data_IF_574854152887
#
_entry.id   IF_574854152887
#
_cell.length_a   1.000
_cell.length_b   1.000
_cell.length_c   1.000
_cell.angle_alpha   90.00
_cell.angle_beta   90.00
_cell.angle_gamma   90.00
#
_symmetry.space_group_name_H-M   'P 1'
#
loop_
_entity.id
_entity.type
_entity.pdbx_description
1 polymer ?
2 non-polymer ?
3 non-polymer ?
4 water ?
#
# COMPACT_ATOMS: atom_id res chain seq x y z
N UNK A 25 11.53 14.52 21.94
CA UNK A 25 12.26 13.41 22.57
C UNK A 25 13.73 13.52 22.29
N UNK A 26 14.50 12.56 22.80
CA UNK A 26 15.92 12.56 22.56
C UNK A 26 16.20 12.00 21.17
N UNK A 27 17.33 12.43 20.61
CA UNK A 27 17.91 11.83 19.42
C UNK A 27 17.87 10.29 19.45
N UNK A 28 18.22 9.71 20.59
CA UNK A 28 18.29 8.26 20.70
C UNK A 28 16.89 7.64 20.67
N UNK A 29 15.90 8.39 21.14
CA UNK A 29 14.53 7.91 21.14
C UNK A 29 13.97 7.95 19.72
N UNK A 30 14.36 8.96 18.96
CA UNK A 30 13.96 9.12 17.57
C UNK A 30 14.57 8.13 16.59
N UNK A 31 15.86 7.85 16.74
CA UNK A 31 16.54 6.86 15.93
C UNK A 31 16.01 5.44 16.17
N UNK A 32 15.73 5.11 17.41
CA UNK A 32 15.20 3.80 17.75
C UNK A 32 13.77 3.67 17.30
N UNK A 33 13.12 4.81 17.11
CA UNK A 33 11.77 4.84 16.61
C UNK A 33 11.76 4.50 15.11
N UNK A 34 12.71 5.07 14.39
CA UNK A 34 12.77 4.90 12.95
C UNK A 34 13.39 3.56 12.57
N UNK A 35 14.09 2.96 13.51
CA UNK A 35 14.86 1.75 13.21
C UNK A 35 14.03 0.66 12.51
N UNK A 36 12.85 0.35 13.05
CA UNK A 36 12.05 -0.67 12.36
C UNK A 36 11.67 -0.26 10.94
N UNK A 37 11.52 1.04 10.68
CA UNK A 37 11.11 1.49 9.35
C UNK A 37 12.29 1.49 8.39
N UNK A 38 13.47 1.70 8.94
CA UNK A 38 14.65 1.57 8.14
C UNK A 38 14.82 0.11 7.74
N UNK A 39 14.53 -0.81 8.67
CA UNK A 39 14.75 -2.22 8.38
C UNK A 39 13.82 -2.68 7.27
N UNK A 40 12.62 -2.11 7.22
CA UNK A 40 11.66 -2.50 6.19
C UNK A 40 12.01 -1.86 4.88
N UNK A 41 12.33 -0.58 4.93
CA UNK A 41 12.60 0.21 3.74
C UNK A 41 13.84 -0.26 3.00
N UNK A 42 14.72 -0.97 3.71
CA UNK A 42 16.05 -1.28 3.17
C UNK A 42 16.03 -2.34 2.05
N UNK A 43 16.65 -2.01 0.93
CA UNK A 43 16.72 -2.91 -0.22
C UNK A 43 15.45 -2.92 -1.04
N UNK A 44 14.44 -2.23 -0.55
CA UNK A 44 13.20 -2.06 -1.29
C UNK A 44 13.37 -0.93 -2.30
N UNK A 45 12.50 -0.91 -3.31
CA UNK A 45 12.53 0.08 -4.38
C UNK A 45 11.44 1.12 -4.16
N UNK A 46 11.81 2.39 -4.32
CA UNK A 46 10.89 3.48 -4.12
C UNK A 46 10.94 4.39 -5.33
N UNK A 47 9.80 4.58 -6.00
CA UNK A 47 9.72 5.42 -7.19
C UNK A 47 9.03 6.72 -6.81
N UNK A 48 9.63 7.86 -7.11
CA UNK A 48 9.07 9.11 -6.61
C UNK A 48 8.63 10.03 -7.74
N UNK A 49 7.36 10.40 -7.72
CA UNK A 49 6.83 11.31 -8.73
C UNK A 49 6.81 12.71 -8.17
N UNK A 50 7.67 13.56 -8.72
CA UNK A 50 7.90 14.89 -8.19
C UNK A 50 7.23 15.98 -9.01
N UNK A 51 6.30 16.72 -8.41
CA UNK A 51 5.83 17.97 -9.00
C UNK A 51 7.04 18.88 -9.20
N UNK A 52 7.13 19.52 -10.38
CA UNK A 52 8.31 20.30 -10.76
C UNK A 52 8.44 21.66 -10.08
N UNK A 53 7.34 22.08 -9.47
CA UNK A 53 7.38 23.26 -8.62
C UNK A 53 8.37 23.08 -7.46
N UNK A 54 8.54 21.83 -7.03
CA UNK A 54 9.38 21.55 -5.87
C UNK A 54 10.85 21.72 -6.23
N UNK A 55 11.14 21.73 -7.52
CA UNK A 55 12.54 21.68 -7.97
C UNK A 55 13.12 23.07 -8.17
N UNK A 56 12.62 24.01 -7.39
CA UNK A 56 12.97 25.42 -7.54
C UNK A 56 12.95 26.06 -6.17
N UNK A 57 14.11 26.52 -5.72
CA UNK A 57 14.18 27.27 -4.49
C UNK A 57 14.75 26.51 -3.31
N UNK A 58 14.43 27.00 -2.11
CA UNK A 58 14.97 26.42 -0.90
C UNK A 58 14.40 25.04 -0.63
N UNK A 59 13.35 24.71 -1.37
CA UNK A 59 12.63 23.45 -1.23
C UNK A 59 13.33 22.31 -1.97
N UNK A 60 14.13 22.68 -2.97
CA UNK A 60 14.81 21.71 -3.81
C UNK A 60 16.01 21.19 -3.08
N UNK A 61 16.66 22.11 -2.34
CA UNK A 61 17.83 21.80 -1.54
C UNK A 61 17.54 20.80 -0.44
N UNK A 62 16.34 20.90 0.15
CA UNK A 62 16.00 20.02 1.24
C UNK A 62 15.47 18.68 0.71
N UNK A 63 14.90 18.73 -0.48
CA UNK A 63 14.42 17.53 -1.13
C UNK A 63 15.60 16.62 -1.44
N UNK A 64 16.70 17.22 -1.88
CA UNK A 64 17.89 16.49 -2.22
C UNK A 64 18.60 15.97 -0.97
N UNK A 65 18.47 16.71 0.12
CA UNK A 65 19.10 16.28 1.38
C UNK A 65 18.45 14.98 1.85
N UNK A 66 17.13 14.94 1.83
CA UNK A 66 16.42 13.79 2.35
C UNK A 66 16.53 12.62 1.37
N UNK A 67 16.63 12.93 0.09
CA UNK A 67 16.80 11.89 -0.90
C UNK A 67 18.20 11.31 -0.79
N UNK A 68 19.20 12.19 -0.78
CA UNK A 68 20.56 11.79 -0.45
C UNK A 68 20.56 10.80 0.70
N UNK A 69 19.87 11.16 1.78
CA UNK A 69 19.81 10.32 2.97
C UNK A 69 19.20 8.95 2.63
N UNK A 70 18.04 8.94 1.98
CA UNK A 70 17.40 7.69 1.61
C UNK A 70 18.36 6.78 0.87
N UNK A 71 19.13 7.36 -0.04
CA UNK A 71 20.14 6.58 -0.73
C UNK A 71 21.03 5.89 0.30
N UNK A 72 21.48 6.67 1.28
CA UNK A 72 22.36 6.18 2.33
C UNK A 72 21.73 5.09 3.19
N UNK A 73 20.40 5.05 3.22
CA UNK A 73 19.69 4.08 4.05
C UNK A 73 19.41 2.84 3.23
N UNK A 74 19.97 2.82 2.02
CA UNK A 74 19.96 1.63 1.18
C UNK A 74 18.67 1.37 0.46
N UNK A 75 17.88 2.42 0.26
CA UNK A 75 16.63 2.31 -0.49
C UNK A 75 16.92 2.59 -1.95
N UNK A 76 16.50 1.70 -2.85
CA UNK A 76 16.69 1.91 -4.28
C UNK A 76 15.71 2.97 -4.81
N UNK A 77 16.24 4.06 -5.35
CA UNK A 77 15.39 5.20 -5.67
C UNK A 77 15.26 5.45 -7.17
N UNK A 78 14.04 5.62 -7.64
CA UNK A 78 13.83 6.09 -9.00
C UNK A 78 13.10 7.41 -8.94
N UNK A 79 13.59 8.42 -9.65
CA UNK A 79 12.99 9.75 -9.55
C UNK A 79 12.52 10.31 -10.90
N UNK A 80 11.22 10.52 -11.04
CA UNK A 80 10.68 11.16 -12.23
C UNK A 80 10.06 12.48 -11.81
N UNK A 81 10.20 13.51 -12.64
CA UNK A 81 9.66 14.83 -12.30
C UNK A 81 8.67 15.31 -13.31
N UNK A 82 7.79 16.22 -12.91
CA UNK A 82 6.77 16.76 -13.78
C UNK A 82 7.20 18.05 -14.48
N UNK A 83 6.39 18.51 -15.43
CA UNK A 83 6.74 19.74 -16.13
C UNK A 83 5.54 20.60 -16.49
N UNK A 84 4.35 20.01 -16.47
CA UNK A 84 3.12 20.73 -16.77
C UNK A 84 3.05 22.13 -16.17
N UNK A 85 3.40 22.28 -14.91
CA UNK A 85 3.26 23.58 -14.27
C UNK A 85 4.23 24.62 -14.81
N UNK A 86 5.42 24.19 -15.21
CA UNK A 86 6.38 25.10 -15.82
C UNK A 86 5.86 25.54 -17.17
N UNK A 87 5.82 24.58 -18.09
CA UNK A 87 5.18 24.78 -19.38
C UNK A 87 3.99 25.77 -19.27
N UNK A 88 2.92 25.35 -18.62
CA UNK A 88 1.73 26.20 -18.44
C UNK A 88 1.98 27.64 -17.99
N UNK A 89 3.05 27.90 -17.25
CA UNK A 89 3.39 29.28 -16.92
C UNK A 89 4.13 29.92 -18.09
N UNK A 90 5.12 29.21 -18.63
CA UNK A 90 5.84 29.70 -19.80
C UNK A 90 4.84 30.09 -20.88
N UNK A 91 3.77 29.29 -21.00
CA UNK A 91 2.75 29.55 -21.99
C UNK A 91 2.09 30.89 -21.69
N UNK A 92 1.06 30.86 -20.86
CA UNK A 92 0.30 32.07 -20.53
C UNK A 92 1.13 33.36 -20.60
N UNK A 93 2.21 33.41 -19.83
CA UNK A 93 3.09 34.58 -19.80
C UNK A 93 3.56 35.02 -21.20
N UNK A 94 3.91 34.06 -22.04
CA UNK A 94 4.47 34.31 -23.37
C UNK A 94 3.37 34.37 -24.44
N UNK A 95 2.14 34.52 -23.97
CA UNK A 95 1.01 34.79 -24.85
C UNK A 95 0.02 33.66 -24.95
N UNK A 96 0.53 32.45 -25.16
CA UNK A 96 -0.29 31.31 -25.57
C UNK A 96 -1.15 30.72 -24.46
N UNK A 97 -2.12 29.90 -24.85
CA UNK A 97 -2.96 29.21 -23.88
C UNK A 97 -2.89 27.68 -23.98
N UNK A 98 -2.52 27.03 -22.87
CA UNK A 98 -2.44 25.57 -22.78
C UNK A 98 -3.84 24.98 -22.76
N UNK A 99 -3.96 23.74 -23.21
CA UNK A 99 -5.24 23.08 -23.30
C UNK A 99 -5.10 21.61 -22.88
N UNK A 100 -6.06 21.11 -22.10
CA UNK A 100 -5.99 19.73 -21.62
C UNK A 100 -7.23 18.91 -21.96
N UNK A 101 -7.01 17.69 -22.44
CA UNK A 101 -8.09 16.76 -22.78
C UNK A 101 -7.99 15.52 -21.91
N UNK A 102 -9.13 15.07 -21.39
CA UNK A 102 -9.16 13.92 -20.49
C UNK A 102 -7.96 13.97 -19.53
N UNK A 103 -7.69 15.15 -18.97
CA UNK A 103 -6.58 15.30 -18.03
C UNK A 103 -5.23 15.56 -18.67
N UNK A 104 -5.00 14.96 -19.84
CA UNK A 104 -3.70 15.08 -20.50
C UNK A 104 -3.52 16.38 -21.27
N UNK A 105 -2.27 16.82 -21.39
CA UNK A 105 -1.95 18.13 -21.93
C UNK A 105 -1.60 18.07 -23.40
N UNK A 106 -2.04 19.07 -24.16
CA UNK A 106 -1.56 19.20 -25.52
C UNK A 106 -0.22 19.94 -25.47
N UNK A 107 0.78 19.30 -26.05
CA UNK A 107 2.13 19.76 -26.03
C UNK A 107 2.52 19.84 -27.49
N UNK A 108 2.78 21.05 -27.99
CA UNK A 108 3.21 21.23 -29.37
C UNK A 108 4.72 21.23 -29.46
N UNK A 109 5.23 21.17 -30.69
CA UNK A 109 6.66 21.09 -30.91
C UNK A 109 7.42 22.09 -30.06
N UNK A 110 6.79 23.21 -29.74
CA UNK A 110 7.50 24.26 -29.00
C UNK A 110 7.44 24.03 -27.49
N UNK A 111 6.29 23.55 -27.02
CA UNK A 111 6.19 23.05 -25.64
C UNK A 111 7.23 21.97 -25.41
N UNK A 112 7.27 21.02 -26.32
CA UNK A 112 8.26 19.95 -26.28
C UNK A 112 9.68 20.52 -26.19
N UNK A 113 9.95 21.53 -27.01
CA UNK A 113 11.27 22.13 -27.05
C UNK A 113 11.71 22.60 -25.68
N UNK A 114 10.83 23.34 -25.01
CA UNK A 114 11.16 23.95 -23.73
C UNK A 114 11.02 22.95 -22.58
N UNK A 115 10.27 21.88 -22.81
CA UNK A 115 10.21 20.77 -21.87
C UNK A 115 11.58 20.10 -21.79
N UNK A 116 12.28 20.01 -22.92
CA UNK A 116 13.64 19.51 -22.92
C UNK A 116 14.59 20.47 -22.21
N UNK A 117 14.40 21.77 -22.42
CA UNK A 117 15.22 22.76 -21.72
C UNK A 117 15.03 22.69 -20.21
N UNK A 118 13.78 22.67 -19.78
CA UNK A 118 13.46 22.58 -18.36
C UNK A 118 14.10 21.36 -17.73
N UNK A 119 14.02 20.23 -18.43
CA UNK A 119 14.54 18.99 -17.89
C UNK A 119 16.04 19.07 -17.65
N UNK A 120 16.74 19.83 -18.47
CA UNK A 120 18.18 19.94 -18.37
C UNK A 120 18.58 20.86 -17.25
N UNK A 121 17.66 21.76 -16.89
CA UNK A 121 17.88 22.77 -15.87
C UNK A 121 17.60 22.15 -14.51
N UNK A 122 16.54 21.36 -14.45
CA UNK A 122 16.13 20.71 -13.22
C UNK A 122 17.08 19.58 -12.81
N UNK A 123 17.52 18.79 -13.79
CA UNK A 123 18.44 17.70 -13.50
C UNK A 123 19.72 18.30 -12.96
N UNK A 124 20.08 19.45 -13.49
CA UNK A 124 21.37 20.02 -13.15
C UNK A 124 21.33 20.70 -11.78
N UNK A 125 20.28 21.49 -11.54
CA UNK A 125 20.04 22.04 -10.21
C UNK A 125 20.01 20.96 -9.16
N UNK A 126 19.25 19.90 -9.42
CA UNK A 126 19.16 18.80 -8.46
C UNK A 126 20.53 18.21 -8.20
N UNK A 127 21.28 17.97 -9.27
CA UNK A 127 22.60 17.38 -9.16
C UNK A 127 23.47 18.22 -8.23
N UNK A 128 23.46 19.54 -8.44
CA UNK A 128 24.22 20.46 -7.61
C UNK A 128 23.70 20.44 -6.18
N UNK A 129 22.38 20.42 -6.04
CA UNK A 129 21.73 20.39 -4.74
C UNK A 129 22.16 19.18 -3.95
N UNK A 130 22.60 18.15 -4.67
CA UNK A 130 22.89 16.87 -4.07
C UNK A 130 24.36 16.81 -3.64
N UNK A 131 25.23 17.51 -4.36
CA UNK A 131 26.64 17.64 -4.00
C UNK A 131 26.85 18.65 -2.86
N UNK A 132 25.98 19.66 -2.80
CA UNK A 132 25.96 20.60 -1.68
C UNK A 132 25.29 20.02 -0.43
N UNK A 133 25.03 18.71 -0.48
CA UNK A 133 24.45 17.89 0.60
C UNK A 133 23.08 17.32 0.24
N UNK A 142 29.08 13.00 -3.50
CA UNK A 142 29.18 11.64 -2.97
C UNK A 142 28.13 10.74 -3.60
N UNK A 143 26.86 11.02 -3.30
CA UNK A 143 25.76 10.16 -3.75
C UNK A 143 25.66 10.09 -5.30
N UNK A 144 25.57 8.88 -5.85
CA UNK A 144 25.72 8.60 -7.28
C UNK A 144 24.38 8.64 -8.06
N UNK A 145 24.35 9.42 -9.12
CA UNK A 145 23.08 9.71 -9.80
C UNK A 145 23.20 9.57 -11.29
N UNK A 146 22.23 8.86 -11.85
CA UNK A 146 22.33 8.34 -13.19
C UNK A 146 21.04 8.59 -13.97
N UNK A 147 21.16 8.92 -15.24
CA UNK A 147 19.98 8.92 -16.08
C UNK A 147 20.32 8.20 -17.38
N UNK A 148 19.30 7.71 -18.07
CA UNK A 148 19.50 7.00 -19.31
C UNK A 148 18.31 7.12 -20.24
N UNK A 149 18.43 6.51 -21.41
CA UNK A 149 17.34 6.44 -22.37
C UNK A 149 16.37 5.29 -22.05
N UNK A 150 15.85 5.26 -20.84
CA UNK A 150 15.15 4.07 -20.33
C UNK A 150 13.75 3.94 -20.85
N UNK A 151 13.21 5.06 -21.31
CA UNK A 151 11.81 5.13 -21.71
C UNK A 151 11.65 5.28 -23.20
N UNK A 152 10.86 4.40 -23.81
CA UNK A 152 10.45 4.62 -25.19
C UNK A 152 8.96 4.97 -25.24
N UNK A 153 8.64 6.00 -26.02
CA UNK A 153 7.28 6.54 -26.03
C UNK A 153 6.59 6.49 -27.39
N UNK A 154 5.28 6.30 -27.35
CA UNK A 154 4.46 6.55 -28.52
C UNK A 154 3.59 7.77 -28.23
N UNK A 155 3.08 8.43 -29.29
CA UNK A 155 2.15 9.54 -29.09
C UNK A 155 0.81 9.05 -28.52
N UNK A 156 0.17 9.89 -27.73
CA UNK A 156 -1.14 9.54 -27.22
C UNK A 156 -2.09 9.47 -28.41
N UNK A 157 -1.87 10.34 -29.38
CA UNK A 157 -2.74 10.43 -30.54
C UNK A 157 -3.82 11.49 -30.34
N UNK A 158 -5.04 11.15 -30.73
CA UNK A 158 -6.14 12.12 -30.70
C UNK A 158 -7.13 11.76 -29.59
N UNK A 159 -7.53 12.77 -28.81
CA UNK A 159 -8.49 12.56 -27.73
C UNK A 159 -9.74 13.44 -27.86
N UNK A 160 -10.87 12.78 -28.08
CA UNK A 160 -12.16 13.48 -28.19
C UNK A 160 -12.11 14.53 -29.31
N UNK A 161 -11.44 14.18 -30.40
CA UNK A 161 -11.35 15.05 -31.57
C UNK A 161 -10.13 15.94 -31.59
N UNK A 162 -9.36 15.93 -30.51
CA UNK A 162 -8.20 16.81 -30.38
C UNK A 162 -6.86 16.08 -30.57
N UNK A 163 -6.02 16.60 -31.45
CA UNK A 163 -4.68 16.06 -31.59
C UNK A 163 -3.83 16.50 -30.40
N UNK A 164 -3.28 15.51 -29.69
CA UNK A 164 -2.45 15.79 -28.52
C UNK A 164 -1.05 16.15 -28.94
N UNK A 165 -0.64 15.61 -30.08
CA UNK A 165 0.60 16.03 -30.71
C UNK A 165 1.84 15.38 -30.11
N UNK A 166 2.49 16.07 -29.18
CA UNK A 166 3.71 15.53 -28.60
C UNK A 166 3.50 14.98 -27.20
N UNK A 167 2.23 14.86 -26.84
CA UNK A 167 1.86 14.08 -25.68
C UNK A 167 2.09 12.60 -25.97
N UNK A 168 2.92 11.95 -25.16
CA UNK A 168 3.21 10.54 -25.31
C UNK A 168 2.81 9.70 -24.09
N UNK A 169 2.86 8.38 -24.27
CA UNK A 169 2.76 7.45 -23.14
C UNK A 169 3.94 6.51 -23.22
N UNK A 170 4.34 5.95 -22.09
CA UNK A 170 5.43 5.01 -22.13
C UNK A 170 4.95 3.76 -22.79
N UNK A 171 5.62 3.41 -23.87
CA UNK A 171 5.36 2.19 -24.61
C UNK A 171 6.25 1.08 -24.05
N UNK A 172 7.56 1.33 -23.95
CA UNK A 172 8.49 0.37 -23.35
C UNK A 172 9.37 0.97 -22.26
N UNK A 173 9.46 0.28 -21.13
CA UNK A 173 10.36 0.68 -20.06
C UNK A 173 11.55 -0.28 -20.01
N UNK A 174 12.77 0.23 -20.10
CA UNK A 174 13.95 -0.64 -20.03
C UNK A 174 14.16 -1.09 -18.60
N UNK A 175 13.61 -2.24 -18.28
CA UNK A 175 13.49 -2.63 -16.91
C UNK A 175 14.77 -3.29 -16.45
N UNK A 176 15.51 -3.84 -17.41
CA UNK A 176 16.75 -4.49 -17.07
C UNK A 176 17.80 -3.43 -16.80
N UNK A 177 17.87 -2.44 -17.69
CA UNK A 177 18.82 -1.36 -17.51
C UNK A 177 18.56 -0.64 -16.19
N UNK A 178 17.30 -0.51 -15.80
CA UNK A 178 16.96 0.17 -14.57
C UNK A 178 17.51 -0.60 -13.39
N UNK A 179 17.05 -1.84 -13.23
CA UNK A 179 17.51 -2.74 -12.17
C UNK A 179 19.03 -2.83 -12.11
N UNK A 180 19.66 -2.96 -13.26
CA UNK A 180 21.11 -2.94 -13.29
C UNK A 180 21.73 -1.74 -12.52
N UNK A 181 21.18 -0.53 -12.68
CA UNK A 181 21.69 0.69 -12.01
C UNK A 181 21.33 0.74 -10.54
N UNK A 182 20.09 0.35 -10.24
CA UNK A 182 19.63 0.30 -8.87
C UNK A 182 20.46 -0.72 -8.09
N UNK A 183 20.76 -1.85 -8.71
CA UNK A 183 21.61 -2.85 -8.10
C UNK A 183 22.97 -2.27 -7.73
N UNK A 184 23.41 -1.31 -8.52
CA UNK A 184 24.74 -0.73 -8.35
C UNK A 184 24.72 0.35 -7.27
N UNK A 185 23.53 0.62 -6.73
CA UNK A 185 23.38 1.63 -5.71
C UNK A 185 23.12 3.03 -6.22
N UNK A 186 22.94 3.19 -7.52
CA UNK A 186 22.80 4.51 -8.13
C UNK A 186 21.39 5.04 -8.03
N UNK A 187 21.26 6.35 -7.83
CA UNK A 187 19.96 6.98 -7.88
C UNK A 187 19.58 7.22 -9.34
N UNK A 188 18.39 6.78 -9.73
CA UNK A 188 17.96 6.95 -11.11
C UNK A 188 17.11 8.21 -11.27
N UNK A 189 17.55 9.09 -12.17
CA UNK A 189 16.82 10.30 -12.49
C UNK A 189 16.19 10.17 -13.86
N UNK A 190 14.88 10.46 -13.94
CA UNK A 190 14.13 10.40 -15.20
C UNK A 190 13.34 11.66 -15.48
N UNK A 191 13.63 12.33 -16.61
CA UNK A 191 12.77 13.43 -17.05
C UNK A 191 11.41 12.89 -17.56
N UNK A 192 10.42 13.76 -17.70
CA UNK A 192 9.11 13.40 -18.23
C UNK A 192 9.15 13.37 -19.77
N UNK A 193 10.07 12.57 -20.30
CA UNK A 193 10.42 12.51 -21.73
C UNK A 193 10.82 11.10 -22.12
N UNK A 194 10.19 10.57 -23.16
CA UNK A 194 10.58 9.30 -23.73
C UNK A 194 10.62 9.44 -25.23
N UNK A 195 11.31 8.52 -25.90
CA UNK A 195 11.53 8.60 -27.35
C UNK A 195 10.87 7.47 -28.12
N UNK A 196 10.77 7.69 -29.43
CA UNK A 196 10.08 6.77 -30.31
C UNK A 196 11.07 6.16 -31.28
N UNK A 197 10.69 5.04 -31.87
CA UNK A 197 11.51 4.39 -32.89
C UNK A 197 11.73 5.31 -34.09
N UNK A 198 10.94 6.37 -34.18
CA UNK A 198 10.98 7.25 -35.33
C UNK A 198 11.87 8.47 -35.13
N UNK A 199 12.53 8.56 -33.98
CA UNK A 199 13.42 9.67 -33.72
C UNK A 199 12.69 10.91 -33.25
N UNK A 200 11.48 10.74 -32.72
CA UNK A 200 10.76 11.86 -32.12
C UNK A 200 10.81 11.75 -30.60
N UNK A 201 10.54 12.86 -29.92
CA UNK A 201 10.57 12.89 -28.46
C UNK A 201 9.22 13.33 -27.95
N UNK A 202 8.70 12.67 -26.93
CA UNK A 202 7.36 13.00 -26.44
C UNK A 202 7.30 13.40 -24.99
N UNK A 203 6.36 14.28 -24.70
CA UNK A 203 6.17 14.75 -23.35
C UNK A 203 5.29 13.79 -22.59
N UNK A 204 5.77 13.37 -21.42
CA UNK A 204 5.03 12.36 -20.67
C UNK A 204 4.37 12.96 -19.46
N UNK A 205 3.21 12.44 -19.08
CA UNK A 205 2.56 12.91 -17.88
C UNK A 205 3.27 12.26 -16.70
N UNK A 206 3.88 13.08 -15.86
CA UNK A 206 4.65 12.57 -14.75
C UNK A 206 3.85 11.54 -13.96
N UNK A 207 2.58 11.86 -13.69
CA UNK A 207 1.83 11.03 -12.77
C UNK A 207 1.57 9.64 -13.32
N UNK A 208 1.26 9.54 -14.60
CA UNK A 208 1.01 8.24 -15.18
C UNK A 208 2.32 7.51 -15.39
N UNK A 209 3.37 8.26 -15.70
CA UNK A 209 4.70 7.68 -15.92
C UNK A 209 5.27 7.07 -14.64
N UNK A 210 5.17 7.82 -13.54
CA UNK A 210 5.64 7.31 -12.27
C UNK A 210 5.01 5.96 -11.99
N UNK A 211 3.70 5.86 -12.27
CA UNK A 211 2.92 4.64 -11.97
C UNK A 211 3.30 3.48 -12.87
N UNK A 212 3.47 3.78 -14.16
CA UNK A 212 3.94 2.79 -15.12
C UNK A 212 5.30 2.22 -14.68
N UNK A 213 6.34 3.05 -14.72
CA UNK A 213 7.66 2.68 -14.21
C UNK A 213 7.62 1.86 -12.92
N UNK A 214 6.92 2.36 -11.90
CA UNK A 214 6.78 1.61 -10.66
C UNK A 214 6.24 0.20 -10.86
N UNK A 215 5.26 0.07 -11.74
CA UNK A 215 4.67 -1.23 -11.95
C UNK A 215 5.64 -2.14 -12.72
N UNK A 216 6.44 -1.57 -13.60
CA UNK A 216 7.49 -2.35 -14.28
C UNK A 216 8.53 -2.89 -13.30
N UNK A 217 8.92 -2.05 -12.35
CA UNK A 217 9.94 -2.41 -11.37
C UNK A 217 9.33 -3.23 -10.25
N UNK A 218 8.01 -3.41 -10.33
CA UNK A 218 7.25 -4.03 -9.25
C UNK A 218 7.69 -3.42 -7.95
N UNK A 219 7.85 -2.10 -7.94
CA UNK A 219 8.35 -1.40 -6.76
C UNK A 219 7.41 -1.58 -5.58
N UNK A 220 7.98 -1.61 -4.37
CA UNK A 220 7.19 -1.82 -3.15
C UNK A 220 6.47 -0.54 -2.75
N UNK A 221 6.89 0.58 -3.30
CA UNK A 221 6.33 1.85 -2.89
C UNK A 221 6.36 2.89 -4.03
N UNK A 222 5.22 3.50 -4.31
CA UNK A 222 5.15 4.65 -5.20
C UNK A 222 4.80 5.84 -4.31
N UNK A 223 5.54 6.94 -4.49
CA UNK A 223 5.35 8.12 -3.67
C UNK A 223 5.17 9.33 -4.57
N UNK A 224 4.01 9.97 -4.47
CA UNK A 224 3.82 11.19 -5.22
C UNK A 224 4.12 12.38 -4.31
N UNK A 225 5.00 13.27 -4.77
CA UNK A 225 5.35 14.48 -4.04
C UNK A 225 4.62 15.69 -4.62
N UNK A 226 3.58 16.13 -3.92
CA UNK A 226 2.69 17.14 -4.44
C UNK A 226 2.83 18.42 -3.65
N UNK A 227 1.91 19.34 -3.84
CA UNK A 227 1.90 20.58 -3.08
C UNK A 227 0.76 20.58 -2.07
N UNK A 228 0.20 19.40 -1.86
CA UNK A 228 -0.93 19.21 -0.96
C UNK A 228 -0.58 18.19 0.11
N UNK A 229 -1.22 18.35 1.26
CA UNK A 229 -0.97 17.51 2.42
C UNK A 229 -1.54 16.12 2.25
N UNK A 230 -2.12 15.86 1.09
CA UNK A 230 -2.62 14.52 0.82
C UNK A 230 -3.98 14.53 0.15
N UNK A 231 -4.77 13.51 0.43
CA UNK A 231 -6.14 13.41 -0.08
C UNK A 231 -7.15 13.58 1.05
N UNK A 232 -8.02 14.58 0.91
CA UNK A 232 -9.00 14.88 1.97
C UNK A 232 -10.27 14.05 1.84
N UNK A 233 -10.80 13.61 2.98
CA UNK A 233 -12.12 12.99 3.02
C UNK A 233 -13.19 14.07 2.79
N UNK A 234 -14.46 13.64 2.67
CA UNK A 234 -15.48 14.67 2.40
C UNK A 234 -15.54 15.69 3.53
N UNK A 235 -15.34 15.22 4.76
CA UNK A 235 -15.39 16.12 5.91
C UNK A 235 -14.14 16.99 6.09
N UNK A 236 -13.43 17.24 4.99
CA UNK A 236 -12.31 18.17 4.97
C UNK A 236 -11.09 17.76 5.79
N UNK A 237 -11.17 16.58 6.40
CA UNK A 237 -10.04 16.00 7.13
C UNK A 237 -9.03 15.41 6.16
N UNK A 238 -7.82 15.14 6.64
CA UNK A 238 -6.84 14.43 5.85
C UNK A 238 -6.95 12.94 6.09
N UNK A 239 -7.34 12.20 5.04
CA UNK A 239 -7.41 10.75 5.10
C UNK A 239 -6.02 10.16 5.29
N UNK A 240 -5.71 9.80 6.53
CA UNK A 240 -4.43 9.18 6.83
C UNK A 240 -4.22 7.89 6.00
N UNK A 241 -5.03 6.86 6.20
CA UNK A 241 -4.93 5.66 5.38
C UNK A 241 -6.21 5.39 4.59
N UNK A 242 -6.06 4.77 3.44
CA UNK A 242 -7.17 4.47 2.55
C UNK A 242 -6.99 3.10 1.91
N UNK A 243 -8.08 2.43 1.54
CA UNK A 243 -7.94 1.27 0.66
C UNK A 243 -8.16 1.75 -0.77
N UNK A 244 -7.74 0.96 -1.75
CA UNK A 244 -7.92 1.35 -3.13
C UNK A 244 -9.40 1.44 -3.48
N UNK A 245 -10.24 0.96 -2.57
CA UNK A 245 -11.68 1.08 -2.76
C UNK A 245 -12.17 2.39 -2.15
N UNK A 246 -11.89 2.60 -0.87
CA UNK A 246 -12.19 3.87 -0.21
C UNK A 246 -11.71 5.02 -1.07
N UNK A 247 -10.49 4.90 -1.59
CA UNK A 247 -9.92 5.97 -2.38
C UNK A 247 -10.77 6.23 -3.61
N UNK A 248 -11.12 5.15 -4.29
CA UNK A 248 -11.88 5.21 -5.54
C UNK A 248 -13.27 5.80 -5.32
N UNK A 249 -13.78 5.69 -4.10
CA UNK A 249 -15.08 6.24 -3.75
C UNK A 249 -15.00 7.75 -3.46
N UNK A 250 -13.78 8.22 -3.17
CA UNK A 250 -13.53 9.62 -2.95
C UNK A 250 -13.40 10.41 -4.24
N UNK A 251 -13.01 9.73 -5.30
CA UNK A 251 -12.71 10.38 -6.57
C UNK A 251 -13.95 11.00 -7.25
N UNK A 252 -15.12 10.43 -7.01
CA UNK A 252 -16.33 10.93 -7.68
C UNK A 252 -16.57 12.41 -7.35
N UNK A 253 -16.46 12.75 -6.07
CA UNK A 253 -16.73 14.12 -5.59
C UNK A 253 -15.48 14.99 -5.45
N UNK A 254 -14.43 14.63 -6.17
CA UNK A 254 -13.13 15.20 -5.93
C UNK A 254 -12.64 16.02 -7.12
N UNK A 255 -11.78 17.01 -6.82
CA UNK A 255 -11.16 17.83 -7.85
C UNK A 255 -10.52 16.94 -8.90
N UNK A 256 -10.58 17.35 -10.16
CA UNK A 256 -10.03 16.52 -11.23
C UNK A 256 -8.52 16.27 -11.07
N UNK A 257 -7.86 17.22 -10.41
CA UNK A 257 -6.45 17.13 -10.11
C UNK A 257 -6.16 15.87 -9.30
N UNK A 258 -6.88 15.69 -8.21
CA UNK A 258 -6.67 14.53 -7.35
C UNK A 258 -7.36 13.28 -7.88
N UNK A 259 -8.30 13.47 -8.81
CA UNK A 259 -8.93 12.36 -9.53
C UNK A 259 -7.91 11.54 -10.30
N UNK A 260 -7.05 12.22 -11.06
CA UNK A 260 -6.05 11.54 -11.87
C UNK A 260 -5.00 10.87 -10.99
N UNK A 261 -4.61 11.55 -9.92
CA UNK A 261 -3.75 10.95 -8.92
C UNK A 261 -4.28 9.58 -8.48
N UNK A 262 -5.45 9.59 -7.84
CA UNK A 262 -6.13 8.39 -7.37
C UNK A 262 -6.15 7.26 -8.41
N UNK A 263 -6.56 7.59 -9.63
CA UNK A 263 -6.57 6.60 -10.69
C UNK A 263 -5.18 6.03 -10.96
N UNK A 264 -4.14 6.87 -10.94
CA UNK A 264 -2.78 6.35 -11.12
C UNK A 264 -2.33 5.53 -9.92
N UNK A 265 -2.69 5.95 -8.73
CA UNK A 265 -2.38 5.18 -7.54
C UNK A 265 -3.10 3.83 -7.57
N UNK A 266 -4.40 3.87 -7.86
CA UNK A 266 -5.17 2.64 -7.91
C UNK A 266 -4.64 1.72 -9.01
N UNK A 267 -4.18 2.32 -10.10
CA UNK A 267 -3.63 1.54 -11.21
C UNK A 267 -2.30 0.91 -10.81
N UNK A 268 -1.49 1.66 -10.08
CA UNK A 268 -0.22 1.15 -9.61
C UNK A 268 -0.51 -0.05 -8.72
N UNK A 269 -1.40 0.13 -7.75
CA UNK A 269 -1.67 -0.91 -6.76
C UNK A 269 -2.11 -2.22 -7.38
N UNK A 270 -2.91 -2.11 -8.43
CA UNK A 270 -3.47 -3.27 -9.11
C UNK A 270 -2.36 -3.93 -9.89
N UNK A 271 -1.40 -3.11 -10.31
CA UNK A 271 -0.32 -3.55 -11.17
C UNK A 271 0.83 -4.16 -10.39
N UNK A 272 0.77 -4.09 -9.07
CA UNK A 272 1.80 -4.73 -8.27
C UNK A 272 2.33 -3.98 -7.07
N UNK A 273 2.44 -2.66 -7.20
CA UNK A 273 2.97 -1.83 -6.13
C UNK A 273 2.27 -2.12 -4.80
N UNK A 274 3.05 -2.22 -3.73
CA UNK A 274 2.53 -2.59 -2.42
C UNK A 274 1.84 -1.42 -1.75
N UNK A 275 2.37 -0.21 -1.98
CA UNK A 275 1.80 0.95 -1.33
C UNK A 275 2.10 2.23 -2.10
N UNK A 276 1.10 3.07 -2.30
CA UNK A 276 1.38 4.37 -2.90
C UNK A 276 1.06 5.49 -1.92
N UNK A 277 1.90 6.51 -1.89
CA UNK A 277 1.68 7.58 -0.92
C UNK A 277 1.67 8.98 -1.54
N UNK A 278 0.81 9.84 -0.99
CA UNK A 278 0.71 11.21 -1.42
C UNK A 278 1.19 12.15 -0.31
N UNK A 279 2.20 12.94 -0.60
CA UNK A 279 2.70 13.90 0.35
C UNK A 279 2.81 15.30 -0.23
N UNK A 280 3.00 16.24 0.68
CA UNK A 280 3.28 17.62 0.36
C UNK A 280 4.78 17.84 0.32
N UNK A 281 5.35 17.92 -0.86
CA UNK A 281 6.77 18.15 -0.99
C UNK A 281 7.21 19.48 -0.38
N UNK A 282 6.26 20.36 -0.10
CA UNK A 282 6.59 21.69 0.41
C UNK A 282 6.61 21.69 1.93
N UNK A 283 6.18 20.59 2.50
CA UNK A 283 6.18 20.41 3.94
C UNK A 283 7.55 19.87 4.36
N UNK A 284 8.40 20.74 4.91
CA UNK A 284 9.79 20.38 5.25
C UNK A 284 9.94 19.09 6.08
N UNK A 285 10.60 18.09 5.50
CA UNK A 285 10.84 16.85 6.19
C UNK A 285 9.75 15.80 6.04
N UNK A 286 8.65 16.17 5.39
CA UNK A 286 7.49 15.26 5.25
C UNK A 286 7.90 13.89 4.73
N UNK A 287 8.88 13.85 3.86
CA UNK A 287 9.32 12.63 3.21
C UNK A 287 9.94 11.69 4.24
N UNK A 288 10.75 12.27 5.12
CA UNK A 288 11.37 11.52 6.20
C UNK A 288 10.34 11.07 7.24
N UNK A 289 9.37 11.94 7.50
CA UNK A 289 8.32 11.69 8.47
C UNK A 289 7.36 10.63 7.96
N UNK A 290 7.01 10.71 6.68
CA UNK A 290 6.18 9.68 6.11
C UNK A 290 6.84 8.29 6.20
N UNK A 291 8.10 8.17 5.78
CA UNK A 291 8.79 6.87 5.75
C UNK A 291 9.29 6.29 7.09
N UNK A 292 9.65 7.13 8.05
CA UNK A 292 10.26 6.57 9.24
C UNK A 292 9.60 6.91 10.58
N UNK A 293 8.32 7.23 10.55
CA UNK A 293 7.56 7.35 11.80
C UNK A 293 6.37 6.45 11.70
N UNK A 294 5.77 6.16 12.86
CA UNK A 294 4.58 5.32 12.94
C UNK A 294 3.42 6.00 12.23
N UNK A 295 3.17 7.24 12.62
CA UNK A 295 1.99 7.98 12.18
C UNK A 295 2.12 8.49 10.75
N UNK A 296 3.18 9.26 10.52
CA UNK A 296 3.50 9.77 9.19
C UNK A 296 2.45 10.67 8.58
N UNK A 297 2.72 11.98 8.54
CA UNK A 297 1.83 12.93 7.86
C UNK A 297 1.58 12.48 6.40
N UNK A 298 0.55 13.02 5.76
CA UNK A 298 0.18 12.60 4.41
C UNK A 298 -0.61 11.30 4.33
N UNK A 299 -1.08 10.95 3.13
CA UNK A 299 -2.00 9.82 2.99
C UNK A 299 -1.46 8.65 2.19
N UNK A 300 -1.72 7.44 2.68
CA UNK A 300 -1.24 6.23 2.01
C UNK A 300 -2.39 5.34 1.62
N UNK A 301 -2.25 4.73 0.45
CA UNK A 301 -3.27 3.90 -0.17
C UNK A 301 -2.68 2.52 -0.42
N UNK A 302 -3.45 1.49 -0.11
CA UNK A 302 -3.02 0.13 -0.38
C UNK A 302 -4.23 -0.68 -0.81
N UNK A 303 -3.98 -1.77 -1.52
CA UNK A 303 -5.06 -2.64 -1.97
C UNK A 303 -4.98 -3.96 -1.22
N UNK A 304 -6.02 -4.27 -0.46
CA UNK A 304 -6.12 -5.61 0.11
C UNK A 304 -6.94 -6.47 -0.87
N UNK A 305 -6.27 -7.41 -1.51
CA UNK A 305 -6.94 -8.31 -2.46
C UNK A 305 -8.27 -8.82 -1.89
N UNK A 306 -9.22 -9.14 -2.75
CA UNK A 306 -10.51 -9.64 -2.27
C UNK A 306 -10.50 -11.13 -1.94
N UNK A 307 -10.84 -11.43 -0.69
CA UNK A 307 -11.13 -12.78 -0.24
C UNK A 307 -12.55 -12.82 0.31
N UNK A 308 -13.33 -13.79 -0.12
CA UNK A 308 -14.73 -13.85 0.26
C UNK A 308 -14.91 -14.54 1.61
N UNK A 309 -15.36 -13.78 2.61
CA UNK A 309 -15.66 -14.36 3.90
C UNK A 309 -17.13 -14.12 4.27
N UNK A 310 -17.83 -15.22 4.56
CA UNK A 310 -19.27 -15.19 4.83
C UNK A 310 -19.71 -16.17 5.92
N UNK A 311 -20.86 -15.88 6.52
CA UNK A 311 -21.51 -16.79 7.44
C UNK A 311 -21.63 -18.15 6.80
N UNK A 312 -21.40 -19.19 7.59
CA UNK A 312 -21.62 -20.53 7.11
C UNK A 312 -23.12 -20.84 7.09
N UNK A 313 -23.54 -21.68 6.15
CA UNK A 313 -24.90 -22.19 6.15
C UNK A 313 -24.86 -23.73 6.12
N UNK A 314 -26.01 -24.37 5.94
CA UNK A 314 -26.12 -25.84 6.01
C UNK A 314 -25.16 -26.58 5.09
N UNK A 315 -24.88 -25.99 3.91
CA UNK A 315 -24.13 -26.66 2.86
C UNK A 315 -22.62 -26.78 3.02
N UNK A 316 -22.01 -25.86 3.76
CA UNK A 316 -20.56 -25.89 3.93
C UNK A 316 -20.14 -27.02 4.86
N UNK A 317 -21.11 -27.63 5.53
CA UNK A 317 -20.77 -28.53 6.62
C UNK A 317 -19.85 -29.66 6.17
N UNK A 318 -20.18 -30.32 5.05
CA UNK A 318 -19.25 -31.36 4.57
C UNK A 318 -17.84 -30.83 4.24
N UNK A 319 -17.77 -29.61 3.70
CA UNK A 319 -16.50 -28.93 3.44
C UNK A 319 -15.74 -28.64 4.72
N UNK A 320 -16.38 -27.90 5.63
CA UNK A 320 -15.79 -27.58 6.94
C UNK A 320 -15.32 -28.85 7.63
N UNK A 321 -16.18 -29.86 7.62
CA UNK A 321 -15.85 -31.15 8.20
C UNK A 321 -14.55 -31.64 7.57
N UNK A 322 -14.52 -31.66 6.24
CA UNK A 322 -13.37 -32.15 5.49
C UNK A 322 -12.11 -31.43 5.93
N UNK A 323 -12.25 -30.12 6.15
CA UNK A 323 -11.13 -29.28 6.53
C UNK A 323 -10.60 -29.59 7.94
N UNK A 324 -11.52 -29.80 8.90
CA UNK A 324 -11.17 -29.84 10.31
C UNK A 324 -10.95 -31.23 10.89
N UNK A 325 -11.47 -32.24 10.21
CA UNK A 325 -11.31 -33.60 10.66
C UNK A 325 -9.85 -34.00 10.79
N UNK A 326 -9.04 -33.72 9.75
CA UNK A 326 -7.62 -34.08 9.84
C UNK A 326 -7.02 -33.47 11.09
N UNK A 327 -7.38 -32.21 11.33
CA UNK A 327 -6.90 -31.44 12.48
C UNK A 327 -7.33 -32.05 13.81
N UNK A 328 -8.63 -32.33 13.93
CA UNK A 328 -9.11 -32.93 15.18
C UNK A 328 -8.62 -34.36 15.28
N UNK A 329 -8.28 -34.95 14.13
CA UNK A 329 -7.58 -36.23 14.11
C UNK A 329 -6.20 -36.06 14.78
N UNK A 330 -5.54 -34.93 14.54
CA UNK A 330 -4.20 -34.73 15.11
C UNK A 330 -4.25 -34.24 16.55
N UNK A 331 -5.46 -33.91 17.01
CA UNK A 331 -5.64 -33.44 18.38
C UNK A 331 -5.32 -31.96 18.54
N UNK A 332 -5.39 -31.24 17.42
CA UNK A 332 -5.14 -29.81 17.40
C UNK A 332 -6.47 -29.11 17.66
N UNK A 333 -7.53 -29.64 17.04
CA UNK A 333 -8.88 -29.13 17.27
C UNK A 333 -9.68 -30.08 18.16
N UNK A 334 -10.55 -29.52 19.00
CA UNK A 334 -11.49 -30.33 19.78
C UNK A 334 -12.48 -30.94 18.80
N UNK A 335 -12.96 -32.14 19.10
CA UNK A 335 -13.82 -32.83 18.15
C UNK A 335 -15.19 -32.14 18.05
N UNK A 336 -15.69 -31.99 16.82
CA UNK A 336 -16.98 -31.36 16.57
C UNK A 336 -17.90 -32.19 15.65
N UNK A 337 -18.76 -33.01 16.26
CA UNK A 337 -19.71 -33.84 15.52
C UNK A 337 -20.48 -33.07 14.45
N UNK A 338 -20.84 -33.76 13.36
CA UNK A 338 -21.69 -33.15 12.34
C UNK A 338 -22.91 -32.49 12.99
N UNK A 339 -23.42 -33.11 14.06
CA UNK A 339 -24.62 -32.63 14.73
C UNK A 339 -24.36 -31.27 15.38
N UNK A 340 -23.29 -31.24 16.17
CA UNK A 340 -22.81 -29.99 16.72
C UNK A 340 -22.82 -28.93 15.63
N UNK A 341 -22.06 -29.19 14.57
CA UNK A 341 -21.96 -28.28 13.45
C UNK A 341 -23.34 -27.85 12.94
N UNK A 342 -24.27 -28.80 12.78
CA UNK A 342 -25.60 -28.47 12.27
C UNK A 342 -26.35 -27.43 13.11
N UNK A 343 -26.31 -27.56 14.44
CA UNK A 343 -26.89 -26.53 15.31
C UNK A 343 -25.84 -25.67 16.03
N UNK A 344 -24.96 -25.06 15.25
CA UNK A 344 -23.98 -24.09 15.75
C UNK A 344 -23.41 -23.42 14.52
N UNK A 345 -24.10 -23.62 13.38
CA UNK A 345 -23.59 -23.19 12.10
C UNK A 345 -23.45 -21.67 12.01
N UNK A 346 -24.27 -20.93 12.76
CA UNK A 346 -24.27 -19.48 12.71
C UNK A 346 -23.07 -18.85 13.43
N UNK A 347 -22.36 -19.65 14.20
CA UNK A 347 -21.16 -19.18 14.86
C UNK A 347 -20.01 -19.18 13.86
N UNK A 348 -20.26 -19.77 12.71
CA UNK A 348 -19.18 -20.10 11.79
C UNK A 348 -19.06 -19.15 10.63
N UNK A 349 -17.81 -18.85 10.29
CA UNK A 349 -17.49 -18.09 9.10
C UNK A 349 -16.63 -18.97 8.21
N UNK A 350 -16.85 -18.90 6.91
CA UNK A 350 -16.02 -19.63 5.98
C UNK A 350 -15.38 -18.70 4.95
N UNK A 351 -14.14 -19.02 4.59
CA UNK A 351 -13.34 -18.27 3.63
C UNK A 351 -13.19 -19.12 2.38
N UNK A 352 -13.59 -18.56 1.24
CA UNK A 352 -13.71 -19.35 0.02
C UNK A 352 -13.10 -18.69 -1.19
N UNK A 353 -12.73 -19.52 -2.18
CA UNK A 353 -12.21 -19.04 -3.45
C UNK A 353 -12.68 -19.90 -4.62
N UNK A 354 -13.54 -19.33 -5.45
CA UNK A 354 -14.14 -20.06 -6.56
C UNK A 354 -14.98 -21.23 -6.04
N UNK A 355 -15.82 -20.94 -5.05
CA UNK A 355 -16.68 -21.95 -4.46
C UNK A 355 -15.94 -22.97 -3.63
N UNK A 356 -14.62 -22.90 -3.63
CA UNK A 356 -13.79 -23.79 -2.84
C UNK A 356 -13.67 -23.23 -1.43
N UNK A 357 -13.65 -24.12 -0.45
CA UNK A 357 -13.54 -23.71 0.94
C UNK A 357 -12.08 -23.84 1.35
N UNK A 358 -11.47 -22.75 1.83
CA UNK A 358 -10.06 -22.79 2.22
C UNK A 358 -9.81 -22.44 3.69
N UNK A 359 -10.85 -22.02 4.38
CA UNK A 359 -10.70 -21.71 5.79
C UNK A 359 -12.01 -21.63 6.52
N UNK A 360 -11.93 -21.64 7.85
CA UNK A 360 -13.10 -21.41 8.70
C UNK A 360 -12.67 -20.99 10.09
N UNK A 361 -13.62 -20.45 10.84
CA UNK A 361 -13.35 -19.97 12.18
C UNK A 361 -14.67 -19.65 12.87
N UNK A 362 -14.72 -19.92 14.17
CA UNK A 362 -15.98 -19.74 14.90
C UNK A 362 -15.81 -18.76 16.03
N UNK A 363 -16.83 -17.92 16.22
CA UNK A 363 -16.92 -17.06 17.39
C UNK A 363 -17.88 -17.66 18.42
N UNK A 364 -17.36 -17.96 19.61
CA UNK A 364 -18.18 -18.48 20.70
C UNK A 364 -18.56 -17.38 21.68
N UNK A 365 -19.82 -17.39 22.13
CA UNK A 365 -20.26 -16.41 23.13
C UNK A 365 -20.52 -17.02 24.53
N UNK A 366 -20.71 -16.16 25.52
CA UNK A 366 -20.82 -16.65 26.88
C UNK A 366 -21.82 -15.87 27.74
N UNK A 367 -22.04 -16.38 28.95
CA UNK A 367 -22.85 -15.68 29.94
C UNK A 367 -22.23 -14.31 30.16
N UNK A 368 -20.91 -14.29 30.30
CA UNK A 368 -20.16 -13.05 30.36
C UNK A 368 -20.28 -12.29 29.02
N UNK A 369 -20.84 -11.09 29.06
CA UNK A 369 -21.23 -10.40 27.83
C UNK A 369 -20.03 -9.74 27.13
N UNK A 370 -18.95 -9.57 27.88
CA UNK A 370 -17.70 -9.00 27.35
C UNK A 370 -16.85 -10.00 26.56
N UNK A 371 -16.98 -11.29 26.89
CA UNK A 371 -16.09 -12.31 26.34
C UNK A 371 -16.53 -12.92 25.01
N UNK A 372 -15.54 -13.27 24.21
CA UNK A 372 -15.73 -14.06 23.00
C UNK A 372 -14.64 -15.11 22.96
N UNK A 373 -14.75 -16.05 22.03
CA UNK A 373 -13.65 -16.97 21.76
C UNK A 373 -13.50 -17.23 20.27
N UNK A 374 -12.25 -17.17 19.80
CA UNK A 374 -11.98 -17.60 18.44
C UNK A 374 -11.72 -19.08 18.57
N UNK A 375 -12.55 -19.86 17.88
CA UNK A 375 -12.50 -21.32 18.01
C UNK A 375 -12.58 -21.96 16.65
N UNK A 376 -11.86 -23.06 16.50
CA UNK A 376 -11.93 -23.84 15.28
C UNK A 376 -11.37 -23.01 14.13
N UNK A 377 -10.22 -22.40 14.36
CA UNK A 377 -9.54 -21.63 13.33
C UNK A 377 -8.67 -22.58 12.51
N UNK A 378 -8.97 -22.68 11.22
CA UNK A 378 -8.26 -23.61 10.36
C UNK A 378 -8.18 -23.09 8.92
N UNK A 379 -6.98 -23.20 8.34
CA UNK A 379 -6.80 -22.98 6.91
C UNK A 379 -6.10 -24.20 6.30
N UNK A 380 -6.57 -24.62 5.13
CA UNK A 380 -6.00 -25.81 4.48
C UNK A 380 -4.51 -25.62 4.18
N UNK A 381 -3.73 -26.69 4.37
CA UNK A 381 -2.27 -26.55 4.28
C UNK A 381 -1.85 -25.98 2.93
N UNK A 382 -2.67 -26.18 1.91
CA UNK A 382 -2.34 -25.75 0.55
C UNK A 382 -2.49 -24.25 0.34
N UNK A 383 -3.40 -23.64 1.09
CA UNK A 383 -3.67 -22.20 0.97
C UNK A 383 -3.16 -21.50 2.22
N UNK A 384 -2.41 -22.22 3.01
CA UNK A 384 -1.78 -21.69 4.20
C UNK A 384 -0.72 -20.68 3.75
N UNK A 385 -0.32 -19.80 4.66
CA UNK A 385 0.80 -18.89 4.44
C UNK A 385 0.49 -17.70 3.53
N UNK A 386 -0.67 -17.73 2.88
CA UNK A 386 -1.10 -16.61 2.07
C UNK A 386 -1.81 -15.49 2.83
N UNK A 387 -1.89 -15.58 4.16
CA UNK A 387 -2.60 -14.57 4.94
C UNK A 387 -4.07 -14.83 5.27
N UNK A 388 -4.62 -15.92 4.73
CA UNK A 388 -5.95 -16.37 5.10
C UNK A 388 -6.20 -16.44 6.64
N UNK A 389 -5.24 -17.00 7.39
CA UNK A 389 -5.35 -17.00 8.84
C UNK A 389 -5.77 -15.64 9.36
N UNK A 390 -4.87 -14.67 9.23
CA UNK A 390 -5.12 -13.25 9.53
C UNK A 390 -6.53 -12.76 9.20
N UNK A 391 -7.00 -13.11 8.01
CA UNK A 391 -8.25 -12.59 7.47
C UNK A 391 -9.49 -13.12 8.18
N UNK A 392 -9.44 -14.39 8.60
CA UNK A 392 -10.46 -15.01 9.42
C UNK A 392 -10.36 -14.50 10.86
N UNK A 393 -9.15 -14.40 11.40
CA UNK A 393 -8.99 -13.76 12.71
C UNK A 393 -9.56 -12.35 12.73
N UNK A 394 -9.22 -11.55 11.72
CA UNK A 394 -9.74 -10.20 11.67
C UNK A 394 -11.25 -10.25 11.63
N UNK A 395 -11.76 -10.92 10.60
CA UNK A 395 -13.19 -11.09 10.35
C UNK A 395 -14.01 -11.35 11.60
N UNK A 396 -13.64 -12.36 12.38
CA UNK A 396 -14.38 -12.65 13.60
C UNK A 396 -14.11 -11.62 14.69
N UNK A 397 -13.04 -10.85 14.56
CA UNK A 397 -12.82 -9.74 15.48
C UNK A 397 -13.85 -8.65 15.21
N UNK A 398 -14.18 -8.42 13.95
CA UNK A 398 -15.24 -7.48 13.61
C UNK A 398 -16.62 -7.98 14.05
N UNK A 399 -16.87 -9.27 13.85
CA UNK A 399 -18.08 -9.91 14.36
C UNK A 399 -18.13 -9.68 15.87
N UNK A 400 -17.09 -10.10 16.57
CA UNK A 400 -17.06 -9.97 18.02
C UNK A 400 -17.14 -8.52 18.48
N UNK A 401 -16.70 -7.59 17.65
CA UNK A 401 -16.74 -6.19 18.01
C UNK A 401 -18.16 -5.66 17.83
N UNK A 402 -18.85 -6.20 16.83
CA UNK A 402 -20.22 -5.80 16.55
C UNK A 402 -21.20 -6.11 17.69
N UNK A 403 -20.93 -7.15 18.45
CA UNK A 403 -21.87 -7.54 19.51
C UNK A 403 -21.41 -7.17 20.94
N UNK A 404 -20.52 -6.18 21.03
CA UNK A 404 -20.15 -5.62 22.32
C UNK A 404 -19.06 -6.40 23.02
N UNK A 405 -18.44 -7.33 22.29
CA UNK A 405 -17.34 -8.10 22.86
C UNK A 405 -16.00 -7.36 22.88
N UNK A 406 -15.43 -7.28 24.07
CA UNK A 406 -14.14 -6.62 24.29
C UNK A 406 -12.98 -7.62 24.51
N UNK A 407 -13.15 -8.59 25.40
CA UNK A 407 -12.13 -9.62 25.57
C UNK A 407 -12.38 -10.80 24.64
N UNK A 408 -11.38 -11.19 23.84
CA UNK A 408 -11.47 -12.35 22.94
C UNK A 408 -10.38 -13.39 23.21
N UNK A 409 -10.80 -14.58 23.62
CA UNK A 409 -9.91 -15.67 24.04
C UNK A 409 -9.51 -16.59 22.88
N UNK A 410 -8.44 -17.33 23.08
CA UNK A 410 -8.02 -18.33 22.10
C UNK A 410 -7.18 -19.38 22.80
N UNK A 411 -7.64 -20.62 22.79
CA UNK A 411 -6.91 -21.67 23.43
C UNK A 411 -6.41 -22.61 22.35
N UNK A 412 -5.21 -23.14 22.54
CA UNK A 412 -4.65 -24.06 21.59
C UNK A 412 -3.42 -24.72 22.19
N UNK A 413 -3.10 -25.89 21.67
CA UNK A 413 -2.02 -26.71 22.19
C UNK A 413 -0.69 -26.40 21.52
N UNK A 414 -0.75 -25.99 20.26
CA UNK A 414 0.43 -26.00 19.42
C UNK A 414 0.54 -24.77 18.54
N UNK A 415 -0.27 -23.75 18.85
CA UNK A 415 -0.34 -22.59 17.98
C UNK A 415 -0.47 -21.26 18.74
N UNK A 416 -0.13 -21.27 20.03
CA UNK A 416 -0.24 -20.07 20.85
C UNK A 416 0.59 -18.89 20.36
N UNK A 417 1.77 -19.16 19.83
CA UNK A 417 2.68 -18.11 19.37
C UNK A 417 2.04 -17.23 18.28
N UNK A 418 1.43 -17.87 17.29
CA UNK A 418 0.65 -17.15 16.28
C UNK A 418 -0.20 -16.03 16.90
N UNK A 419 -0.78 -16.30 18.07
CA UNK A 419 -1.67 -15.36 18.73
C UNK A 419 -0.90 -14.31 19.49
N UNK A 420 0.16 -14.74 20.16
CA UNK A 420 1.13 -13.85 20.77
C UNK A 420 1.56 -12.76 19.78
N UNK A 421 1.86 -13.18 18.55
CA UNK A 421 2.34 -12.29 17.49
C UNK A 421 1.24 -11.50 16.81
N UNK A 422 0.05 -11.50 17.39
CA UNK A 422 -1.06 -10.83 16.76
C UNK A 422 -1.99 -10.16 17.76
N UNK A 423 -1.44 -9.77 18.90
CA UNK A 423 -2.18 -8.92 19.82
C UNK A 423 -2.77 -9.63 21.00
N UNK A 424 -2.09 -10.69 21.46
CA UNK A 424 -2.61 -11.57 22.49
C UNK A 424 -1.66 -11.72 23.66
N UNK A 425 -2.21 -11.62 24.86
CA UNK A 425 -1.45 -11.84 26.08
C UNK A 425 -1.82 -13.20 26.65
N UNK A 426 -0.81 -14.01 26.98
CA UNK A 426 -1.06 -15.28 27.64
C UNK A 426 -1.93 -15.05 28.86
N UNK A 427 -2.88 -15.93 29.12
CA UNK A 427 -3.80 -15.83 30.26
C UNK A 427 -3.82 -17.07 31.16
N UNK A 428 -4.48 -16.95 32.31
CA UNK A 428 -4.65 -18.07 33.26
C UNK A 428 -6.08 -18.67 33.23
N UNK A 429 -6.23 -19.93 33.62
CA UNK A 429 -7.53 -20.59 33.46
C UNK A 429 -8.60 -19.87 34.28
N UNK A 430 -8.21 -19.48 35.48
CA UNK A 430 -9.07 -18.72 36.39
C UNK A 430 -9.60 -17.43 35.76
N UNK A 431 -9.15 -17.13 34.54
CA UNK A 431 -9.58 -15.92 33.86
C UNK A 431 -10.50 -16.16 32.69
N UNK A 432 -10.85 -17.42 32.42
CA UNK A 432 -11.79 -17.75 31.35
C UNK A 432 -13.23 -17.56 31.83
N UNK A 433 -14.18 -17.42 30.89
CA UNK A 433 -15.57 -17.55 31.32
C UNK A 433 -15.75 -18.84 32.11
N UNK A 434 -16.70 -18.89 33.04
CA UNK A 434 -16.86 -20.07 33.91
C UNK A 434 -17.03 -21.38 33.14
N UNK A 435 -17.93 -21.38 32.17
CA UNK A 435 -18.23 -22.58 31.40
C UNK A 435 -16.97 -23.13 30.72
N UNK A 436 -16.15 -22.21 30.20
CA UNK A 436 -14.94 -22.55 29.47
C UNK A 436 -13.80 -23.00 30.38
N UNK A 437 -13.80 -22.49 31.61
CA UNK A 437 -12.83 -22.92 32.61
C UNK A 437 -13.16 -24.34 33.05
N UNK A 438 -14.43 -24.69 32.92
CA UNK A 438 -14.91 -26.00 33.30
C UNK A 438 -14.62 -27.01 32.20
N UNK A 439 -14.83 -26.65 30.93
CA UNK A 439 -14.47 -27.55 29.83
C UNK A 439 -12.96 -27.70 29.89
N UNK A 440 -12.29 -26.60 30.22
CA UNK A 440 -10.84 -26.60 30.28
C UNK A 440 -10.29 -27.67 31.23
N UNK A 441 -10.89 -27.81 32.42
CA UNK A 441 -10.42 -28.78 33.40
C UNK A 441 -10.77 -30.22 33.03
N UNK A 442 -11.89 -30.40 32.33
CA UNK A 442 -12.32 -31.72 31.87
C UNK A 442 -11.51 -32.20 30.68
N UNK A 443 -11.53 -31.42 29.59
CA UNK A 443 -10.56 -31.54 28.50
C UNK A 443 -9.41 -32.46 28.82
N UNK A 444 -8.63 -32.03 29.83
CA UNK A 444 -7.38 -32.67 30.18
C UNK A 444 -6.30 -32.32 29.19
N UNK A 445 -6.48 -31.19 28.50
CA UNK A 445 -5.58 -30.82 27.42
C UNK A 445 -4.52 -29.82 27.88
N UNK A 446 -4.92 -28.88 28.74
CA UNK A 446 -4.00 -27.86 29.21
C UNK A 446 -3.59 -26.90 28.13
N UNK A 447 -4.43 -26.76 27.10
CA UNK A 447 -4.16 -25.77 26.08
C UNK A 447 -3.69 -24.45 26.68
N UNK A 448 -2.99 -23.66 25.86
CA UNK A 448 -2.51 -22.36 26.28
C UNK A 448 -3.65 -21.38 26.14
N UNK A 449 -3.69 -20.40 27.04
CA UNK A 449 -4.76 -19.44 27.00
C UNK A 449 -4.24 -18.04 26.67
N UNK A 450 -4.80 -17.44 25.62
CA UNK A 450 -4.43 -16.10 25.23
C UNK A 450 -5.67 -15.20 25.07
N UNK A 451 -5.56 -13.95 25.51
CA UNK A 451 -6.63 -12.97 25.36
C UNK A 451 -6.16 -11.79 24.54
N UNK A 452 -7.11 -11.12 23.91
CA UNK A 452 -6.87 -9.86 23.22
C UNK A 452 -8.06 -8.91 23.41
N UNK A 453 -7.78 -7.65 23.78
CA UNK A 453 -8.83 -6.66 24.03
C UNK A 453 -9.24 -5.93 22.76
N UNK A 454 -10.53 -5.91 22.49
CA UNK A 454 -11.08 -5.28 21.30
C UNK A 454 -11.64 -3.92 21.72
N UNK A 455 -11.40 -2.89 20.90
CA UNK A 455 -11.75 -1.51 21.32
C UNK A 455 -12.89 -0.83 20.53
N UNK A 456 -13.26 0.36 20.99
CA UNK A 456 -14.43 1.12 20.50
C UNK A 456 -14.37 1.49 19.00
X LIG B 1 2.95 -21.22 15.68
X LIG B 1 3.53 -20.06 15.35
X LIG B 1 3.45 -19.57 14.10
X LIG B 1 2.77 -20.25 13.14
X LIG B 1 2.15 -21.45 13.46
X LIG B 1 2.26 -21.92 14.77
X LIG B 1 1.62 -23.16 15.11
X LIG B 1 1.55 -21.92 12.32
X LIG B 1 1.76 -21.04 11.33
X LIG B 1 2.50 -20.05 11.84
X LIG B 1 3.02 -18.86 11.14
X LIG B 1 3.75 -19.26 9.92
X LIG B 1 5.04 -19.52 10.28
X LIG B 1 3.69 -18.10 9.06
X LIG B 1 4.88 -17.42 9.33
X LIG B 1 5.31 -16.08 8.63
X LIG B 1 4.44 -14.93 9.17
X LIG B 1 6.74 -15.80 8.98
X LIG B 1 5.12 -16.22 7.12
X LIG B 1 2.49 -17.34 9.51
X LIG B 1 2.07 -17.91 10.77
X LIG B 1 1.33 -17.41 8.60
X LIG B 1 0.16 -16.84 9.07
X LIG B 1 -1.09 -16.59 8.13
X LIG B 1 -1.62 -15.19 8.41
X LIG B 1 -0.67 -16.62 6.68
X LIG B 1 -2.30 -17.61 8.39
X LIG B 1 -2.51 -19.06 7.74
X LIG B 1 -1.14 -19.66 7.37
X LIG B 1 -3.45 -19.01 6.55
X LIG B 1 -3.13 -20.02 8.84
X LIG B 1 -3.09 -21.15 10.98
X LIG B 1 -2.59 -20.03 10.12
X LIG B 1 -4.59 -20.87 11.30
X LIG B 1 -2.28 -21.20 12.28
X LIG B 1 -2.93 -22.46 10.15
X LIG B 1 -1.64 -22.92 10.19
X LIG B 1 -3.78 -23.65 10.60
X LIG B 1 -4.96 -23.81 10.23
X LIG B 1 -3.10 -24.58 11.48
X LIG B 1 -3.87 -25.74 11.94
X LIG B 1 -5.06 -25.37 12.81
X LIG B 1 -4.73 -24.84 14.18
X LIG B 1 -3.59 -24.89 14.65
X LIG B 1 -5.83 -24.27 14.92
X LIG B 1 -5.60 -23.75 16.25
X LIG B 1 -6.19 -22.42 16.45
X LIG B 1 -6.34 -21.91 18.17
X LIG B 1 -9.21 -25.69 19.20
X LIG B 1 -10.64 -25.65 18.82
X LIG B 1 -11.21 -26.76 18.52
X LIG B 1 -11.27 -24.54 18.80
X LIG B 1 -9.08 -26.45 20.49
X LIG B 1 -7.92 -26.06 21.39
X LIG B 1 -8.15 -26.20 22.87
X LIG B 1 -9.11 -25.58 23.44
X LIG B 1 -7.38 -26.94 23.54
X LIG B 1 -8.69 -23.36 18.34
X LIG B 1 -8.08 -21.99 18.63
X LIG B 1 -9.15 -23.59 17.23
X LIG B 1 -8.68 -24.36 19.38
X LIG C 1 11.05 16.96 2.07
X LIG C 1 12.06 16.38 1.20
X LIG C 1 11.52 18.34 2.39
X LIG C 1 9.75 16.91 1.35
X LIG C 1 10.97 16.12 3.27
#
# INVERSE_FOLDING_TARGET
MGSSHHHHHHSSGLVPRGSHMNAPDSFVAHFREAAPYIRQMRGTTLVAGIDGRLLEGGTLNKLAADIGLLSQLGIRLVLIHGAYHFLDRLAAAQGRTPHYCRGLRVTDETSLGQAQQFAGTVRSRFEAALCGSVSGFARAPSVPLVSGNFLTARPIGVIDGTDMEYAGVIRKTDTAALRFQLDAGNIVWMPPLGHSYGGKTFNLDMVQAAASVAVSLQAEKLVYLTLSDGISRPDGTLAETLSAQEAQSLAEHAASETRRLISSAVAALEGGVHRVQILNGAADGSLLQELFTRNGIGTSIAKEAFVSIRQAHSGDIPHIAALIRPLEEQGILLHRSREYLENHISEFSILEHDGNLYGCAALKTFAEADCGEIACLAVSPQAQDGGYGERLLAHIIDKARGIGISRLFALSTNTGEWFAERGFQTASEDELPETRRKDYRSNGRNSHILVRRLHR
1C4 N1A C2A N3A C4A C5A C6A N6A N7A C8A N9A C1B C2B O2B C3B O3B P3B O7A O8A O9A C4B O4B C5B O5B P1A O1A O2A O3A P2A O4A O5A O6A CBP CCP CDP CEP CAP OAP C9P O9P N8P C7P C6P C5P O5P N4P C3P C2P S1P CA C OXT O CB CG CD OE1 OE2 C7 C8 O7 N2
SO4 S O1 O2 O3 O4
#
